data_IF_361135284636
#
_entry.id   IF_361135284636
#
_cell.length_a   1.000
_cell.length_b   1.000
_cell.length_c   1.000
_cell.angle_alpha   90.00
_cell.angle_beta   90.00
_cell.angle_gamma   90.00
#
_symmetry.space_group_name_H-M   'P 1'
#
loop_
_entity.id
_entity.type
_entity.pdbx_description
1 polymer ?
#
# COMPACT_ATOMS: atom_id res chain seq x y z
N UNK A 1 5.83 -18.83 -19.52
CA UNK A 1 5.33 -17.67 -18.89
C UNK A 1 4.65 -16.92 -20.23
N UNK A 2 3.30 -16.58 -20.44
CA UNK A 2 3.07 -15.68 -22.01
C UNK A 2 2.75 -14.56 -21.03
N UNK A 3 3.08 -13.19 -22.06
CA UNK A 3 3.18 -11.69 -21.88
C UNK A 3 1.76 -11.59 -21.30
N UNK A 4 0.42 -11.95 -22.11
CA UNK A 4 -0.78 -12.26 -21.18
C UNK A 4 -1.14 -12.55 -19.30
N UNK A 5 -0.46 -13.55 -19.13
CA UNK A 5 -0.72 -14.01 -18.17
C UNK A 5 0.30 -12.97 -17.07
N UNK A 6 1.91 -12.71 -17.35
CA UNK A 6 2.37 -11.56 -16.81
C UNK A 6 1.89 -10.44 -16.77
N UNK A 7 0.70 -9.69 -17.62
CA UNK A 7 0.13 -8.18 -17.84
C UNK A 7 -0.96 -8.59 -16.63
N UNK A 8 -2.08 -9.92 -16.44
CA UNK A 8 -2.85 -10.28 -15.33
C UNK A 8 -2.36 -10.40 -13.89
N UNK A 9 -1.33 -10.86 -13.75
CA UNK A 9 -0.68 -10.55 -12.65
C UNK A 9 -0.25 -9.67 -12.40
N UNK A 10 -0.02 -8.71 -13.18
CA UNK A 10 0.68 -7.48 -12.67
C UNK A 10 -0.26 -6.62 -12.12
N UNK A 11 -1.55 -6.77 -13.02
CA UNK A 11 -2.52 -5.41 -13.29
C UNK A 11 -3.25 -5.65 -12.17
N UNK A 12 -3.55 -7.01 -11.35
CA UNK A 12 -4.76 -7.74 -10.35
C UNK A 12 -4.00 -7.36 -9.38
N UNK A 13 -2.27 -7.47 -9.29
CA UNK A 13 -1.51 -6.99 -8.14
C UNK A 13 -1.43 -5.50 -7.93
N UNK A 14 -1.27 -4.98 -8.89
CA UNK A 14 -1.23 -3.49 -8.95
C UNK A 14 -2.86 -2.54 -8.61
N UNK A 15 -4.21 -3.30 -8.50
CA UNK A 15 -5.20 -2.97 -8.49
C UNK A 15 -4.90 -3.19 -6.37
N UNK A 16 -4.90 -5.00 -6.45
CA UNK A 16 -5.10 -5.28 -4.78
C UNK A 16 -4.58 -4.64 -3.92
N UNK A 17 -3.06 -3.72 -4.26
CA UNK A 17 -1.84 -3.26 -3.75
C UNK A 17 -2.64 -2.25 -3.56
N UNK A 18 -3.37 -1.41 -4.63
CA UNK A 18 -4.02 0.11 -4.29
C UNK A 18 -5.00 -0.14 -3.65
N UNK A 19 -5.96 -1.15 -3.82
CA UNK A 19 -6.87 -1.51 -2.53
C UNK A 19 -6.56 -1.56 -1.04
N UNK A 20 -5.43 -1.70 -0.52
CA UNK A 20 -4.41 -2.14 0.41
C UNK A 20 -4.39 -0.62 0.94
N UNK A 21 -3.64 0.27 0.69
CA UNK A 21 -3.35 1.42 0.61
C UNK A 21 -4.52 2.48 0.71
N UNK A 22 -5.34 2.46 0.00
CA UNK A 22 -6.71 3.00 0.26
C UNK A 22 -7.54 2.50 1.65
N UNK A 23 -7.34 1.53 1.51
CA UNK A 23 -7.99 0.46 3.32
C UNK A 23 -7.07 0.83 4.87
N UNK A 24 -5.97 0.93 4.32
CA UNK A 24 -4.96 1.23 4.95
C UNK A 24 -5.35 2.95 5.33
N UNK A 25 -5.10 3.64 4.42
CA UNK A 25 -5.28 5.51 4.69
C UNK A 25 -6.84 5.02 5.52
N UNK A 26 -7.98 4.78 4.80
CA UNK A 26 -9.02 5.10 5.61
C UNK A 26 -9.78 4.82 6.71
N UNK A 27 -9.01 3.68 7.52
CA UNK A 27 -8.79 2.80 8.91
C UNK A 27 -8.34 4.10 9.16
N UNK A 28 -6.73 4.42 9.03
CA UNK A 28 -6.04 5.29 9.63
C UNK A 28 -6.58 6.78 9.87
N UNK A 29 -7.33 7.30 9.02
CA UNK A 29 -8.58 8.39 9.41
C UNK A 29 -9.28 8.28 9.94
N UNK A 30 -10.07 7.02 9.86
CA UNK A 30 -11.60 7.22 10.49
C UNK A 30 -11.41 6.37 11.60
N UNK A 31 -10.43 5.63 12.53
CA UNK A 31 -9.88 4.90 13.11
C UNK A 31 -8.82 5.45 14.10
N UNK A 32 -8.55 6.10 13.73
CA UNK A 32 -7.00 6.74 14.23
C UNK A 32 -6.76 6.51 15.91
N UNK A 33 -7.94 7.14 16.38
CA UNK A 33 -7.60 6.49 18.47
C UNK A 33 -7.46 5.50 18.36
N UNK A 34 -8.26 4.74 18.17
CA UNK A 34 -8.49 3.03 18.39
C UNK A 34 -7.58 2.03 17.59
N UNK A 35 -7.11 3.15 16.15
CA UNK A 35 -5.52 2.25 16.07
C UNK A 35 -4.52 2.09 16.87
N UNK A 36 -4.17 3.47 17.45
CA UNK A 36 -3.36 4.15 18.71
C UNK A 36 -3.55 3.09 20.10
N UNK A 37 -4.48 3.08 19.86
CA UNK A 37 -5.13 2.06 21.52
C UNK A 37 -4.53 1.20 21.63
N UNK A 38 -4.96 0.57 20.26
CA UNK A 38 -4.58 -1.20 20.28
C UNK A 38 -3.11 -1.11 20.42
N UNK A 39 -2.64 -0.50 19.39
CA UNK A 39 -0.72 -0.81 19.13
C UNK A 39 0.20 -0.03 20.27
N UNK A 40 -0.58 0.62 21.22
CA UNK A 40 0.23 1.29 22.59
C UNK A 40 0.25 0.22 23.46
N UNK A 41 -0.29 -0.84 23.04
CA UNK A 41 -0.37 -2.16 24.38
C UNK A 41 0.52 -3.20 23.83
N UNK A 42 1.13 -2.88 23.02
CA UNK A 42 2.35 -3.91 22.67
C UNK A 42 3.55 -2.92 22.34
N UNK A 43 3.64 -1.78 22.08
CA UNK A 43 4.61 -1.07 22.14
C UNK A 43 4.44 0.23 22.58
N UNK A 44 5.52 1.00 23.16
CA UNK A 44 5.47 2.28 24.15
C UNK A 44 6.02 3.22 22.95
N UNK A 45 4.87 4.05 22.17
CA UNK A 45 4.65 4.59 21.09
C UNK A 45 3.87 5.79 21.74
N UNK A 46 4.30 7.12 21.26
CA UNK A 46 4.11 8.35 20.84
C UNK A 46 2.82 8.45 19.90
N UNK A 47 2.17 9.32 19.83
CA UNK A 47 1.22 9.94 18.69
C UNK A 47 1.85 10.13 17.72
N UNK A 48 2.73 11.03 17.73
CA UNK A 48 4.21 11.04 16.78
C UNK A 48 4.29 10.09 16.08
N UNK A 49 5.32 9.48 16.58
CA UNK A 49 5.74 8.42 15.97
C UNK A 49 4.92 7.37 15.78
N UNK A 50 3.73 7.29 16.28
CA UNK A 50 2.29 6.05 15.23
C UNK A 50 2.08 6.72 13.84
N UNK A 51 2.06 8.11 13.99
CA UNK A 51 1.43 8.86 12.67
C UNK A 51 2.60 8.78 11.88
N UNK A 52 4.02 8.74 12.44
CA UNK A 52 5.09 9.64 10.79
C UNK A 52 5.15 8.35 10.75
N UNK A 53 5.09 6.32 11.46
CA UNK A 53 5.06 5.17 10.97
C UNK A 53 4.52 4.98 10.19
N UNK A 54 2.87 5.67 10.29
CA UNK A 54 1.79 4.79 9.42
C UNK A 54 1.95 5.48 8.13
N UNK A 55 2.19 7.12 8.03
CA UNK A 55 2.55 7.60 6.78
C UNK A 55 3.76 7.30 6.23
N UNK A 56 5.05 7.22 6.77
CA UNK A 56 6.19 6.50 6.17
C UNK A 56 5.80 5.21 5.33
N UNK A 57 5.07 4.69 5.90
CA UNK A 57 4.53 3.12 5.49
C UNK A 57 3.50 2.99 4.43
N UNK A 58 2.49 4.01 4.42
CA UNK A 58 1.51 3.94 2.93
C UNK A 58 2.39 4.56 2.28
N UNK A 59 3.54 5.53 2.14
CA UNK A 59 4.35 6.69 1.11
C UNK A 59 5.24 5.16 0.48
N UNK A 60 6.02 4.39 1.23
CA UNK A 60 6.78 3.27 0.87
C UNK A 60 6.25 2.15 -0.06
N UNK A 61 4.74 2.23 1.03
CA UNK A 61 4.16 0.85 -0.18
C UNK A 61 3.04 1.07 -1.14
N UNK A 62 2.97 2.69 -1.28
CA UNK A 62 3.05 3.57 -2.61
C UNK A 62 4.24 3.21 -3.45
N UNK A 63 5.25 4.07 -3.07
CA UNK A 63 6.10 3.74 -3.94
C UNK A 63 6.93 2.89 -4.95
N UNK A 64 6.64 1.65 -3.93
CA UNK A 64 6.38 0.16 -4.24
C UNK A 64 5.56 -0.40 -4.97
N UNK A 65 4.54 -0.21 -4.86
CA UNK A 65 2.88 -0.07 -5.57
C UNK A 65 3.11 0.05 -7.06
N UNK A 66 3.72 1.64 -7.13
CA UNK A 66 3.97 1.95 -8.65
C UNK A 66 5.12 1.33 -9.16
N UNK A 67 6.46 1.54 -8.77
CA UNK A 67 7.04 0.97 -9.22
C UNK A 67 7.45 -0.63 -9.79
N UNK A 68 6.67 -1.08 -9.01
CA UNK A 68 6.69 -2.83 -9.08
C UNK A 68 5.78 -3.63 -9.83
N UNK A 69 4.48 -3.04 -9.80
CA UNK A 69 3.61 -3.05 -10.56
C UNK A 69 2.37 -2.56 -11.48
N UNK A 70 2.60 -1.40 -11.42
CA UNK A 70 1.51 -0.34 -11.68
C UNK A 70 2.54 0.25 -13.30
N UNK A 71 3.89 0.64 -13.35
CA UNK A 71 4.63 1.21 -14.13
C UNK A 71 5.22 0.02 -14.86
N UNK A 72 5.47 -1.87 -14.65
CA UNK A 72 5.58 -2.52 -15.70
C UNK A 72 4.13 -2.99 -15.85
N UNK A 73 3.25 -2.88 -15.36
CA UNK A 73 1.95 -3.48 -16.27
C UNK A 73 1.82 -2.27 -17.07
N UNK A 74 1.78 -1.08 -16.90
CA UNK A 74 1.47 0.40 -17.77
C UNK A 74 2.47 -0.20 -19.13
N UNK A 75 4.06 -0.34 -18.88
CA UNK A 75 4.66 -0.87 -20.20
C UNK A 75 4.36 -2.52 -21.07
N UNK A 76 3.86 -2.97 -20.38
CA UNK A 76 3.20 -3.77 -21.20
C UNK A 76 2.06 -3.59 -21.92
N UNK A 77 1.24 -2.57 -21.28
CA UNK A 77 0.58 -2.19 -22.28
C UNK A 77 0.51 -1.55 -23.37
N UNK A 78 1.41 -0.65 -23.56
CA UNK A 78 2.16 0.05 -24.30
C UNK A 78 2.69 -0.32 -25.15
N UNK A 79 3.76 -1.30 -24.68
CA UNK A 79 4.80 -2.07 -25.81
C UNK A 79 4.58 -3.75 -26.62
N UNK A 80 3.03 -4.37 -26.36
CA UNK A 80 2.91 -5.51 -26.32
C UNK A 80 1.41 -5.57 -26.54
#
# INVERSE_FOLDING_TARGET
MTIALLRSVLGWSALLNLLLVVVWFSLFLGFHDRMYAWHRRWFRLSGETFDAIHYAGMAWYKIATWLLFILPYVALRISA
#
